data_IF_762973771216
#
_entry.id   IF_762973771216
#
_cell.length_a   1.000
_cell.length_b   1.000
_cell.length_c   1.000
_cell.angle_alpha   90.00
_cell.angle_beta   90.00
_cell.angle_gamma   90.00
#
_symmetry.space_group_name_H-M   'P 1'
#
loop_
_entity.id
_entity.type
_entity.pdbx_description
1 polymer ?
#
# COMPACT_ATOMS: atom_id res chain seq x y z
N UNK A 1 8.99 -7.79 15.48
CA UNK A 1 7.94 -8.24 14.42
C UNK A 1 7.45 -9.53 14.33
N UNK A 2 8.48 -10.97 15.39
CA UNK A 2 8.13 -11.74 15.05
C UNK A 2 7.06 -12.49 16.05
N UNK A 3 6.42 -11.60 17.02
CA UNK A 3 5.19 -11.63 17.46
C UNK A 3 3.71 -11.42 16.97
N UNK A 4 4.49 -9.79 16.64
CA UNK A 4 2.86 -9.43 15.69
C UNK A 4 2.73 -10.25 14.28
N UNK A 5 3.91 -10.70 14.07
CA UNK A 5 3.66 -11.50 12.58
C UNK A 5 2.69 -12.94 12.97
N UNK A 6 3.15 -13.38 14.17
CA UNK A 6 2.58 -14.30 14.73
C UNK A 6 0.86 -14.39 14.84
N UNK A 7 0.62 -12.71 15.63
CA UNK A 7 -0.59 -12.44 16.23
C UNK A 7 -1.38 -12.14 14.90
N UNK A 8 -0.81 -11.72 13.91
CA UNK A 8 -1.57 -11.10 12.43
C UNK A 8 -2.05 -13.08 11.73
N UNK A 9 -1.05 -13.88 11.53
CA UNK A 9 -1.48 -15.27 10.86
C UNK A 9 -2.53 -15.63 11.83
N UNK A 10 -2.54 -15.47 13.43
CA UNK A 10 -3.49 -16.65 13.80
C UNK A 10 -5.16 -16.00 14.24
N UNK A 11 -5.04 -14.42 13.45
CA UNK A 11 -6.00 -13.86 12.99
C UNK A 11 -6.46 -13.47 11.74
N UNK A 12 -5.84 -14.24 11.15
CA UNK A 12 -5.81 -14.44 9.16
C UNK A 12 -5.85 -13.35 8.45
N UNK A 13 -4.95 -12.30 9.32
CA UNK A 13 -4.62 -10.88 8.36
C UNK A 13 -3.27 -10.61 7.85
N UNK A 14 -2.43 -12.47 8.27
CA UNK A 14 -1.27 -12.53 7.48
C UNK A 14 -1.29 -14.08 6.56
N UNK A 15 -1.05 -13.98 5.52
CA UNK A 15 -0.71 -15.51 5.49
C UNK A 15 -0.04 -17.04 5.54
N UNK A 16 0.06 -17.92 5.29
CA UNK A 16 1.27 -18.80 6.14
C UNK A 16 2.56 -18.62 6.03
N UNK A 17 2.24 -18.25 4.30
CA UNK A 17 4.14 -17.65 4.09
C UNK A 17 3.96 -16.19 3.14
N UNK A 18 3.81 -15.16 4.22
CA UNK A 18 3.36 -13.77 4.55
C UNK A 18 4.79 -12.70 3.45
N UNK A 19 5.78 -13.56 2.98
CA UNK A 19 6.83 -13.18 2.61
C UNK A 19 6.54 -12.02 1.15
N UNK A 20 5.94 -11.69 0.43
CA UNK A 20 4.76 -10.98 -0.86
C UNK A 20 4.35 -9.59 0.33
N UNK A 21 3.99 -10.11 1.74
CA UNK A 21 3.44 -8.99 2.49
C UNK A 21 4.73 -8.07 3.05
N UNK A 22 5.65 -9.14 3.62
CA UNK A 22 6.51 -8.54 4.75
C UNK A 22 8.16 -7.91 3.65
N UNK A 23 8.04 -8.44 2.32
CA UNK A 23 8.91 -8.05 1.92
C UNK A 23 8.46 -6.25 0.58
N UNK A 24 7.34 -6.94 1.03
CA UNK A 24 6.42 -5.43 0.01
C UNK A 24 6.62 -5.65 -1.55
N UNK A 25 6.65 -6.77 -2.06
CA UNK A 25 6.63 -7.03 -2.75
C UNK A 25 4.98 -6.88 -3.59
N UNK A 26 3.73 -6.93 -2.81
CA UNK A 26 2.73 -6.83 -3.22
C UNK A 26 2.28 -5.37 -3.26
N UNK A 27 2.98 -4.20 -2.28
CA UNK A 27 2.99 -2.78 -2.40
C UNK A 27 3.56 -2.97 -3.73
N UNK A 28 4.96 -3.12 -4.24
CA UNK A 28 5.61 -2.98 -5.34
C UNK A 28 4.55 -3.06 -6.84
N UNK A 29 3.81 -4.56 -6.58
CA UNK A 29 3.07 -4.52 -7.49
C UNK A 29 1.64 -3.69 -8.28
N UNK A 30 1.40 -3.20 -6.84
CA UNK A 30 0.13 -2.35 -6.66
C UNK A 30 0.35 -0.90 -7.43
N UNK A 31 2.21 -0.49 -6.72
CA UNK A 31 2.54 0.83 -6.86
C UNK A 31 2.65 0.91 -9.10
N UNK A 32 3.68 -0.63 -9.24
CA UNK A 32 3.18 -0.37 -10.83
C UNK A 32 2.45 -0.52 -11.37
N UNK A 33 0.99 -1.17 -10.99
CA UNK A 33 -0.38 -1.37 -12.22
C UNK A 33 -0.70 0.23 -11.68
N UNK A 34 -0.92 0.75 -10.47
CA UNK A 34 -1.18 2.41 -10.61
C UNK A 34 -0.33 3.55 -11.22
N UNK A 35 0.79 3.59 -11.48
CA UNK A 35 1.77 4.41 -11.73
C UNK A 35 1.99 4.38 -13.02
N UNK A 36 2.01 3.21 -13.70
CA UNK A 36 1.61 2.68 -15.24
C UNK A 36 -0.51 3.41 -15.62
N UNK A 37 -0.55 3.28 -15.36
CA UNK A 37 -2.32 3.59 -15.28
C UNK A 37 -2.55 5.15 -15.38
N UNK A 38 -1.91 5.38 -14.13
CA UNK A 38 -2.29 7.12 -13.74
C UNK A 38 -1.53 8.02 -14.41
N UNK A 39 0.01 7.56 -14.62
CA UNK A 39 1.43 8.79 -14.44
C UNK A 39 1.88 8.27 -16.35
N UNK A 40 1.20 7.15 -16.77
CA UNK A 40 1.73 6.30 -17.48
C UNK A 40 3.53 5.91 -17.93
N UNK A 41 3.89 5.94 -16.73
CA UNK A 41 5.47 5.98 -16.56
C UNK A 41 6.20 4.82 -16.94
N UNK A 42 5.68 3.73 -17.34
CA UNK A 42 6.36 2.57 -18.10
C UNK A 42 7.14 1.43 -17.35
N UNK A 43 6.77 1.55 -15.71
CA UNK A 43 7.89 0.85 -15.03
C UNK A 43 7.11 -0.53 -14.49
N UNK A 44 8.55 -1.18 -14.94
CA UNK A 44 8.24 -2.61 -14.20
C UNK A 44 9.11 -3.09 -12.99
N UNK A 45 8.57 -4.07 -12.04
CA UNK A 45 9.01 -4.26 -10.48
C UNK A 45 10.46 -4.24 -10.86
N UNK A 46 11.03 -4.36 -11.48
CA UNK A 46 12.74 -4.63 -11.61
C UNK A 46 13.54 -2.94 -11.48
N UNK A 47 12.17 -2.09 -12.03
CA UNK A 47 12.85 -0.54 -11.96
C UNK A 47 12.30 0.23 -10.44
N UNK A 48 11.82 -0.71 -9.29
CA UNK A 48 11.40 -0.34 -8.13
C UNK A 48 12.54 -0.67 -7.09
N UNK A 49 13.06 0.40 -6.23
CA UNK A 49 14.07 -0.43 -4.97
C UNK A 49 13.59 -0.67 -4.21
N UNK A 50 13.23 -1.68 -3.31
CA UNK A 50 12.19 -2.38 -2.23
C UNK A 50 13.06 -2.98 -1.20
N UNK A 51 12.47 -2.50 -0.28
CA UNK A 51 13.05 -2.95 1.13
C UNK A 51 11.65 -3.11 1.74
N UNK A 52 11.34 -4.67 2.66
CA UNK A 52 10.55 -4.74 3.24
C UNK A 52 10.44 -4.11 4.70
N UNK A 53 9.68 -4.63 5.84
CA UNK A 53 9.96 -4.22 7.09
C UNK A 53 10.15 -5.86 8.17
N UNK A 54 11.01 -6.15 7.97
CA UNK A 54 11.74 -7.48 8.32
C UNK A 54 12.36 -6.72 9.61
N UNK A 55 13.30 -6.10 8.54
CA UNK A 55 14.56 -5.36 9.34
C UNK A 55 13.72 -4.41 10.42
N UNK A 56 12.75 -4.27 10.84
CA UNK A 56 11.81 -3.04 11.58
C UNK A 56 11.74 -4.02 13.16
N UNK A 57 12.61 -2.91 13.80
CA UNK A 57 12.57 -3.18 15.69
C UNK A 57 11.68 -2.75 16.23
N UNK A 58 11.28 -3.04 17.25
CA UNK A 58 10.47 -2.60 18.36
C UNK A 58 11.10 -1.33 18.83
N UNK A 59 12.09 -0.96 18.83
CA UNK A 59 12.70 0.03 19.05
C UNK A 59 12.55 1.39 17.65
N UNK A 60 12.41 0.49 16.75
CA UNK A 60 12.60 1.77 15.71
C UNK A 60 11.42 2.60 15.96
N UNK A 61 10.41 1.44 16.29
CA UNK A 61 8.46 2.07 16.07
C UNK A 61 8.57 3.12 17.59
N UNK A 62 9.11 2.70 18.63
CA UNK A 62 8.66 3.46 19.64
C UNK A 62 9.65 4.59 19.55
N UNK A 63 10.96 4.91 18.88
CA UNK A 63 11.49 6.30 18.81
C UNK A 63 10.71 7.03 17.71
N UNK A 64 10.08 6.24 16.59
CA UNK A 64 9.03 7.10 16.21
C UNK A 64 7.77 7.66 16.60
N UNK A 65 7.39 6.56 17.30
CA UNK A 65 6.25 7.20 18.74
C UNK A 65 6.79 8.27 19.53
N UNK A 66 7.74 8.61 20.01
CA UNK A 66 8.39 9.58 20.57
C UNK A 66 8.80 10.66 20.36
N UNK A 67 8.67 11.25 18.69
CA UNK A 67 8.69 12.06 17.61
C UNK A 67 7.32 12.25 17.33
N UNK A 68 6.21 11.83 17.65
CA UNK A 68 5.23 12.25 17.12
C UNK A 68 4.79 11.74 15.44
N UNK A 69 5.36 10.54 15.14
CA UNK A 69 5.62 9.85 13.96
C UNK A 69 5.54 8.15 14.32
N UNK A 70 4.86 7.71 13.10
CA UNK A 70 5.18 5.95 13.11
C UNK A 70 5.78 5.66 11.76
N UNK A 71 6.15 4.23 11.68
CA UNK A 71 6.38 3.53 10.79
C UNK A 71 5.34 3.08 9.73
N UNK A 72 5.37 3.55 8.46
CA UNK A 72 4.58 2.52 7.52
C UNK A 72 5.40 2.15 6.23
N UNK A 73 5.12 1.28 5.65
CA UNK A 73 5.34 0.37 4.36
C UNK A 73 4.90 1.16 3.19
N UNK A 74 5.66 2.03 2.38
CA UNK A 74 4.71 2.87 1.47
C UNK A 74 5.69 2.99 -0.24
N UNK A 75 4.68 2.70 -0.81
CA UNK A 75 5.20 2.94 -2.38
C UNK A 75 4.94 4.13 -2.84
N UNK A 76 6.12 5.02 -3.25
CA UNK A 76 6.22 6.02 -3.80
C UNK A 76 6.51 6.17 -5.41
N UNK A 77 6.21 7.07 -6.01
CA UNK A 77 7.03 7.30 -7.26
C UNK A 77 7.16 8.81 -7.15
N UNK A 78 8.57 9.50 -7.21
CA UNK A 78 8.73 11.30 -6.90
C UNK A 78 9.84 11.53 -7.65
N UNK A 79 9.88 12.14 -8.89
CA UNK A 79 10.64 13.00 -9.81
C UNK A 79 11.19 11.76 -9.96
N UNK A 80 10.33 10.81 -10.94
CA UNK A 80 10.77 9.68 -11.76
C UNK A 80 10.98 8.32 -11.26
N UNK A 81 11.26 8.64 -9.67
CA UNK A 81 11.94 7.48 -8.86
C UNK A 81 10.88 7.05 -8.46
N UNK A 82 10.64 5.16 -8.65
CA UNK A 82 10.25 4.36 -7.79
C UNK A 82 10.69 3.27 -7.04
N UNK A 83 9.72 3.94 -5.27
CA UNK A 83 10.67 2.54 -4.10
C UNK A 83 9.43 2.80 -3.37
N UNK A 84 10.05 1.20 -2.86
CA UNK A 84 9.00 0.42 -1.41
C UNK A 84 9.57 0.36 -0.43
N UNK A 85 9.38 1.35 0.72
CA UNK A 85 10.11 0.85 1.84
C UNK A 85 9.35 1.43 3.09
N UNK A 86 10.00 1.26 4.71
CA UNK A 86 9.48 1.71 5.33
C UNK A 86 9.91 2.90 5.78
N UNK A 87 8.97 3.81 6.26
CA UNK A 87 9.06 5.16 6.09
C UNK A 87 8.16 5.94 7.52
N UNK A 88 8.86 7.01 7.94
CA UNK A 88 8.16 7.59 9.07
C UNK A 88 6.93 8.67 8.27
N UNK A 89 5.99 8.47 9.37
CA UNK A 89 5.04 9.57 8.72
C UNK A 89 4.41 10.01 10.26
N UNK A 90 3.87 11.65 9.99
CA UNK A 90 3.59 11.68 11.22
C UNK A 90 2.15 11.16 11.78
N UNK A 91 2.28 11.41 13.03
CA UNK A 91 0.51 10.78 13.67
C UNK A 91 -0.23 11.08 13.03
N UNK A 92 -0.72 12.44 12.60
CA UNK A 92 -1.47 13.08 11.54
C UNK A 92 -1.62 13.01 10.87
N UNK A 93 -0.84 12.41 10.11
CA UNK A 93 -1.10 12.46 8.34
C UNK A 93 -1.67 11.63 7.88
N UNK A 94 -2.51 11.73 6.59
CA UNK A 94 -3.99 11.02 6.12
C UNK A 94 -2.97 9.50 5.75
N UNK A 95 -1.88 9.22 5.61
CA UNK A 95 -1.20 8.02 5.07
C UNK A 95 -1.22 6.97 6.96
N UNK A 96 -1.47 7.53 7.82
CA UNK A 96 -1.11 6.68 9.24
C UNK A 96 -2.65 6.36 8.92
N UNK A 97 -3.28 5.23 8.16
CA UNK A 97 -4.07 4.44 8.39
C UNK A 97 -3.96 3.13 8.88
N UNK A 98 -5.02 2.06 9.87
CA UNK A 98 -5.12 1.76 10.76
C UNK A 98 -5.42 0.40 10.25
N UNK A 99 -4.72 -1.20 10.86
CA UNK A 99 -5.84 -2.12 10.46
C UNK A 99 -5.78 -2.54 8.98
N UNK A 100 -6.97 -3.04 8.20
CA UNK A 100 -6.96 -3.41 7.24
C UNK A 100 -7.00 -2.51 5.72
N UNK A 101 -7.00 -1.22 6.24
CA UNK A 101 -7.36 0.19 5.37
C UNK A 101 -6.13 0.24 4.45
N UNK A 102 -6.19 0.75 3.41
CA UNK A 102 -5.09 1.47 2.67
C UNK A 102 -5.13 2.50 2.30
N UNK A 103 -4.22 3.17 1.78
CA UNK A 103 -4.11 4.76 1.39
C UNK A 103 -3.42 5.12 0.38
N UNK A 104 -3.91 5.88 -0.80
CA UNK A 104 -3.56 6.80 -1.43
C UNK A 104 -3.40 7.84 -1.72
N UNK A 105 -2.14 8.53 -1.82
CA UNK A 105 -2.07 9.66 -1.52
C UNK A 105 -1.62 10.44 -3.10
N UNK A 106 -1.95 11.74 -3.57
CA UNK A 106 -1.57 11.97 -5.16
C UNK A 106 -1.52 13.57 -4.88
N UNK A 107 -0.37 14.13 -5.49
CA UNK A 107 -0.74 15.49 -5.67
C UNK A 107 -1.40 16.29 -7.44
N UNK A 108 -2.71 16.92 -7.26
CA UNK A 108 -3.00 17.28 -8.16
C UNK A 108 -2.59 18.67 -8.89
N UNK A 109 -2.52 19.21 -9.84
CA UNK A 109 -3.09 20.54 -9.70
C UNK A 109 -4.05 21.17 -10.43
N UNK A 110 -4.92 21.93 -10.15
CA UNK A 110 -4.16 23.45 -8.85
C UNK A 110 -5.22 22.71 -7.74
N UNK A 111 -5.75 21.50 -7.48
CA UNK A 111 -6.58 20.76 -5.78
C UNK A 111 -5.66 20.99 -5.05
N UNK A 112 -4.54 20.48 -4.93
CA UNK A 112 -3.42 20.26 -4.29
C UNK A 112 -3.44 18.76 -4.16
N UNK A 113 -2.72 18.34 -2.94
CA UNK A 113 -2.82 17.21 -2.26
C UNK A 113 -4.12 15.97 -1.99
N UNK A 114 -4.30 14.62 -2.30
CA UNK A 114 -5.22 14.45 -2.08
C UNK A 114 -5.59 12.55 -1.67
N UNK A 115 -5.72 12.73 -0.67
CA UNK A 115 -6.17 11.58 -0.17
C UNK A 115 -7.32 10.15 -0.30
N UNK A 116 -6.86 9.29 -0.67
CA UNK A 116 -7.82 8.57 -0.97
C UNK A 116 -7.94 7.17 0.39
N UNK A 117 -8.63 6.80 1.42
CA UNK A 117 -8.91 6.34 2.40
C UNK A 117 -9.88 4.78 2.06
N UNK A 118 -9.52 3.37 2.02
CA UNK A 118 -10.72 2.44 2.02
C UNK A 118 -9.97 1.18 2.36
N UNK A 119 -10.97 0.19 2.52
CA UNK A 119 -10.50 -1.46 2.68
C UNK A 119 -9.56 -1.46 1.53
N UNK A 120 -8.30 -2.09 1.61
CA UNK A 120 -7.58 -2.39 0.33
C UNK A 120 -7.74 -4.23 0.37
N UNK A 121 -8.29 -5.01 1.27
CA UNK A 121 -8.55 -6.24 1.33
C UNK A 121 -9.71 -7.00 1.83
N UNK A 122 -10.29 -7.90 1.57
CA UNK A 122 -11.26 -8.20 1.69
C UNK A 122 -12.29 -9.04 1.04
N UNK A 123 -12.82 -10.31 1.03
CA UNK A 123 -13.17 -11.37 0.01
C UNK A 123 -14.45 -10.54 -0.58
N UNK A 124 -15.76 -9.59 0.29
CA UNK A 124 -16.76 -9.20 -0.48
C UNK A 124 -15.76 -7.63 -0.74
N UNK A 125 -15.01 -6.82 -0.57
CA UNK A 125 -14.62 -5.77 -1.05
C UNK A 125 -13.69 -5.92 -2.43
N UNK A 126 -13.48 -6.79 -2.72
CA UNK A 126 -13.10 -7.39 -3.40
C UNK A 126 -13.65 -7.94 -4.74
N UNK A 127 -14.49 -9.10 -4.37
CA UNK A 127 -15.71 -9.20 -5.05
C UNK A 127 -16.17 -7.58 -5.68
N UNK A 128 -16.59 -7.10 -4.79
CA UNK A 128 -17.09 -5.59 -5.40
C UNK A 128 -16.69 -5.37 -6.72
N UNK A 129 -14.95 -4.88 -6.30
CA UNK A 129 -14.48 -4.38 -7.44
C UNK A 129 -15.02 -5.11 -8.90
N UNK A 130 -14.42 -6.49 -8.86
CA UNK A 130 -14.80 -7.43 -10.14
C UNK A 130 -16.02 -7.29 -10.54
N UNK A 131 -17.48 -7.38 -10.03
CA UNK A 131 -18.79 -7.10 -10.32
C UNK A 131 -18.47 -5.49 -11.10
N UNK A 132 -17.73 -4.71 -10.42
CA UNK A 132 -18.11 -3.75 -11.21
C UNK A 132 -17.49 -3.90 -12.49
N UNK A 133 -16.39 -3.97 -12.22
CA UNK A 133 -15.42 -4.80 -13.79
C UNK A 133 -16.15 -4.92 -15.22
N UNK A 134 -17.55 -6.45 -14.23
CA UNK A 134 -17.56 -7.23 -15.30
C UNK A 134 -19.23 -6.01 -16.00
N UNK A 135 -19.70 -5.87 -14.90
CA UNK A 135 -20.94 -4.58 -15.46
C UNK A 135 -20.61 -3.30 -16.04
N UNK A 136 -19.09 -2.89 -16.17
CA UNK A 136 -18.73 -1.84 -17.06
C UNK A 136 -18.07 -2.61 -18.62
N UNK A 137 -17.79 -3.92 -18.68
CA UNK A 137 -17.40 -4.44 -19.79
C UNK A 137 -19.19 -4.89 -20.58
N UNK A 138 -19.75 -5.16 -19.86
CA UNK A 138 -21.11 -5.77 -20.32
C UNK A 138 -21.65 -4.77 -20.97
N UNK A 139 -21.36 -3.10 -20.64
CA UNK A 139 -22.07 -1.58 -20.80
C UNK A 139 -21.47 -1.11 -22.07
N UNK A 140 -19.83 -1.84 -22.30
CA UNK A 140 -19.02 -1.72 -23.38
C UNK A 140 -19.47 -2.55 -24.12
N UNK A 141 -19.89 -3.61 -24.08
CA UNK A 141 -19.87 -4.56 -25.60
C UNK A 141 -21.17 -5.71 -25.35
N UNK A 142 -22.10 -5.54 -24.48
CA UNK A 142 -23.18 -6.18 -25.05
C UNK A 142 -24.01 -5.05 -25.55
N UNK A 143 -24.50 -5.54 -27.14
CA UNK A 143 -25.64 -4.76 -27.71
C UNK A 143 -26.62 -5.42 -27.12
#
# INVERSE_FOLDING_TARGET
>A
MKDALADAQRLGYAEADPTYDVEGLDTACKLVITSNHVLGTGLSIKDIDIRGITDISVEDVKEALSQGETIKLIGSVTGGKAKVSPERVTLTHPLNVSGTFNAICFDTFPSGEVTLVGKGAGGPETATSVIRDLLEIRRAYAR
#
